data_IF_757257140156
#
_entry.id   IF_757257140156
#
_cell.length_a   1.000
_cell.length_b   1.000
_cell.length_c   1.000
_cell.angle_alpha   90.00
_cell.angle_beta   90.00
_cell.angle_gamma   90.00
#
_symmetry.space_group_name_H-M   'P 1'
#
loop_
_entity.id
_entity.type
_entity.pdbx_description
1 polymer ?
#
# COMPACT_ATOMS: atom_id res chain seq x y z
N UNK A 1 37.31 4.51 -90.94
CA UNK A 1 38.30 4.85 -90.37
C UNK A 1 38.37 3.36 -89.31
N UNK A 2 38.83 2.68 -88.91
CA UNK A 2 40.12 1.78 -89.83
C UNK A 2 41.33 1.42 -88.53
N UNK A 3 40.88 0.35 -87.32
CA UNK A 3 42.60 -0.47 -87.31
C UNK A 3 42.12 -1.43 -86.55
N UNK A 4 41.86 -2.34 -86.94
CA UNK A 4 43.07 -3.68 -87.18
C UNK A 4 43.20 -4.59 -86.01
N UNK A 5 42.97 -5.57 -85.41
CA UNK A 5 43.84 -6.75 -85.08
C UNK A 5 45.08 -6.80 -84.04
N UNK A 6 44.85 -7.95 -83.43
CA UNK A 6 45.78 -8.42 -82.62
C UNK A 6 45.74 -9.57 -81.56
N UNK A 7 45.60 -10.95 -81.43
CA UNK A 7 45.34 -11.64 -80.47
C UNK A 7 47.05 -12.27 -79.93
N UNK A 8 47.47 -11.83 -78.69
CA UNK A 8 48.53 -13.29 -78.49
C UNK A 8 48.95 -13.09 -77.25
N UNK A 9 49.14 -14.00 -76.05
CA UNK A 9 49.92 -14.20 -74.93
C UNK A 9 49.49 -13.77 -73.37
N UNK A 10 49.70 -14.81 -72.46
CA UNK A 10 49.88 -15.86 -72.43
C UNK A 10 50.15 -16.70 -70.94
N UNK A 11 50.11 -17.31 -70.37
CA UNK A 11 49.74 -18.49 -69.40
C UNK A 11 50.22 -18.13 -68.25
N UNK A 12 49.51 -18.25 -67.32
CA UNK A 12 49.02 -18.66 -65.38
C UNK A 12 50.74 -18.28 -64.46
N UNK A 13 50.56 -17.88 -63.35
CA UNK A 13 51.00 -18.39 -61.98
C UNK A 13 50.47 -16.92 -60.62
N UNK A 14 50.04 -17.60 -60.12
CA UNK A 14 49.93 -16.71 -58.56
C UNK A 14 48.59 -16.96 -57.90
N UNK A 15 48.21 -17.26 -57.24
CA UNK A 15 47.72 -17.63 -55.86
C UNK A 15 48.15 -17.02 -54.88
N UNK A 16 47.07 -15.45 -54.89
CA UNK A 16 47.11 -15.76 -52.80
C UNK A 16 45.79 -14.47 -52.20
N UNK A 17 44.98 -15.51 -51.88
CA UNK A 17 44.55 -14.04 -50.49
C UNK A 17 43.80 -13.30 -50.41
N UNK A 18 42.32 -12.68 -50.38
CA UNK A 18 41.79 -11.61 -49.56
C UNK A 18 40.51 -12.28 -49.23
N UNK A 19 40.04 -12.47 -48.15
CA UNK A 19 39.38 -13.14 -47.09
C UNK A 19 38.11 -12.50 -47.10
N UNK A 20 36.99 -12.92 -47.42
CA UNK A 20 35.64 -13.05 -47.37
C UNK A 20 35.44 -11.51 -45.78
N UNK A 21 35.31 -10.95 -45.82
CA UNK A 21 34.71 -9.97 -44.75
C UNK A 21 33.17 -10.02 -44.69
N UNK A 22 32.95 -11.13 -43.55
CA UNK A 22 31.31 -11.33 -42.87
C UNK A 22 31.62 -10.12 -41.94
N UNK A 23 30.66 -9.59 -42.39
CA UNK A 23 30.01 -7.89 -41.64
C UNK A 23 28.60 -8.43 -40.71
N UNK A 24 28.93 -8.82 -39.66
CA UNK A 24 28.03 -8.93 -38.04
C UNK A 24 27.33 -7.81 -38.15
N UNK A 25 26.48 -7.48 -38.46
CA UNK A 25 25.43 -6.37 -38.04
C UNK A 25 25.22 -6.76 -36.75
N UNK A 26 25.91 -6.00 -35.72
CA UNK A 26 25.82 -6.50 -34.05
C UNK A 26 24.48 -5.17 -34.26
N UNK A 27 23.53 -5.55 -34.06
CA UNK A 27 21.79 -4.46 -33.58
C UNK A 27 22.60 -3.51 -32.14
N UNK A 28 22.92 -2.75 -32.01
CA UNK A 28 22.96 -2.27 -30.09
C UNK A 28 21.22 -1.85 -29.91
N UNK A 29 21.23 -2.42 -29.01
CA UNK A 29 20.05 -2.57 -28.78
C UNK A 29 20.20 -1.54 -27.67
N UNK A 30 19.82 -0.41 -27.64
CA UNK A 30 20.14 0.20 -26.44
C UNK A 30 19.37 -0.49 -24.99
N UNK A 31 19.84 -0.23 -24.13
CA UNK A 31 19.01 -0.74 -23.34
C UNK A 31 17.76 0.45 -22.55
N UNK A 32 16.78 0.03 -22.96
CA UNK A 32 15.57 1.30 -22.62
C UNK A 32 15.52 1.14 -21.36
N UNK A 33 15.77 2.39 -20.37
CA UNK A 33 15.73 2.52 -19.17
C UNK A 33 14.40 2.05 -18.34
N UNK A 34 14.21 0.39 -18.00
CA UNK A 34 13.34 0.14 -17.10
C UNK A 34 13.30 1.18 -16.23
N UNK A 35 11.61 1.93 -16.16
CA UNK A 35 11.59 2.47 -15.17
C UNK A 35 11.74 1.61 -13.74
N UNK A 36 12.97 1.71 -12.84
CA UNK A 36 13.22 0.70 -12.01
C UNK A 36 11.67 1.36 -11.21
N UNK A 37 10.48 0.64 -10.71
CA UNK A 37 9.85 1.09 -9.75
C UNK A 37 10.06 1.56 -8.46
N UNK A 38 10.29 2.94 -8.65
CA UNK A 38 10.79 3.33 -8.05
C UNK A 38 10.01 2.84 -6.44
N UNK A 39 10.45 1.93 -4.97
CA UNK A 39 9.23 1.21 -4.51
C UNK A 39 8.89 3.35 -3.67
N UNK A 40 7.57 2.99 -3.70
CA UNK A 40 7.09 4.31 -3.08
C UNK A 40 7.54 4.11 -1.71
N UNK A 41 8.05 5.45 -1.45
CA UNK A 41 8.99 5.24 -0.30
C UNK A 41 7.92 4.84 0.82
N UNK A 42 8.12 3.91 1.94
CA UNK A 42 6.44 3.39 2.92
C UNK A 42 6.42 4.69 3.62
N UNK A 43 5.58 5.09 4.29
CA UNK A 43 4.72 5.96 5.03
C UNK A 43 4.39 5.28 6.55
N UNK A 44 3.80 6.04 7.44
CA UNK A 44 2.81 5.39 8.22
C UNK A 44 1.85 6.47 8.82
N UNK A 45 0.98 5.63 9.27
CA UNK A 45 -0.13 6.16 9.89
C UNK A 45 -0.70 6.56 11.36
N UNK A 46 -1.46 7.46 11.64
CA UNK A 46 -1.70 7.78 13.13
C UNK A 46 -3.34 7.69 13.13
N UNK A 47 -3.91 7.35 14.33
CA UNK A 47 -5.26 7.92 14.38
C UNK A 47 -6.00 7.88 15.71
N UNK A 48 -7.28 8.38 15.80
CA UNK A 48 -8.12 7.72 16.89
C UNK A 48 -8.76 8.69 17.22
N UNK A 49 -10.13 8.00 17.61
CA UNK A 49 -11.16 9.05 17.79
C UNK A 49 -12.57 7.60 18.40
N UNK A 50 -13.40 8.07 17.75
CA UNK A 50 -14.69 7.29 17.54
C UNK A 50 -15.64 6.97 16.44
N UNK A 51 -16.17 6.07 16.24
CA UNK A 51 -17.16 5.85 15.17
C UNK A 51 -18.40 5.74 16.28
N UNK A 52 -20.11 5.78 15.52
CA UNK A 52 -20.74 4.75 15.97
C UNK A 52 -21.08 3.42 15.32
N UNK A 53 -20.94 2.37 15.92
CA UNK A 53 -21.16 1.12 15.78
C UNK A 53 -22.92 0.17 16.43
N UNK A 54 -23.58 0.62 15.44
CA UNK A 54 -25.01 -0.12 16.13
C UNK A 54 -25.56 0.94 17.40
N UNK A 55 -25.51 2.14 16.71
CA UNK A 55 -26.52 2.88 17.90
C UNK A 55 -25.50 3.42 19.25
N UNK A 56 -24.38 3.00 19.22
CA UNK A 56 -22.99 2.95 20.08
C UNK A 56 -21.98 3.79 19.82
N UNK A 57 -21.25 4.06 20.56
CA UNK A 57 -19.93 4.56 20.67
C UNK A 57 -18.88 3.65 20.30
N UNK A 58 -18.17 3.44 19.39
CA UNK A 58 -16.70 2.58 19.51
C UNK A 58 -15.55 3.87 19.63
N UNK A 59 -14.72 3.64 20.65
CA UNK A 59 -13.94 4.15 20.31
C UNK A 59 -12.49 3.33 19.98
N UNK A 60 -11.39 3.90 19.62
CA UNK A 60 -10.15 3.47 18.82
C UNK A 60 -8.96 4.00 18.82
N UNK A 61 -7.94 3.74 18.57
CA UNK A 61 -6.25 4.09 18.88
C UNK A 61 -5.65 3.49 18.18
N UNK A 62 -4.88 3.87 16.80
CA UNK A 62 -4.59 3.01 15.83
C UNK A 62 -3.03 3.50 15.63
N UNK A 63 -2.17 2.67 14.72
CA UNK A 63 -0.80 3.28 14.35
C UNK A 63 -0.50 2.07 14.00
N UNK A 64 0.01 2.30 12.15
CA UNK A 64 0.29 1.55 11.21
C UNK A 64 1.26 1.85 10.50
N UNK A 65 2.16 1.48 10.07
CA UNK A 65 3.75 1.73 9.02
C UNK A 65 4.93 0.73 8.79
N UNK A 66 5.42 1.45 7.71
CA UNK A 66 6.76 0.51 7.86
C UNK A 66 7.78 1.03 8.90
N UNK A 67 8.40 0.63 9.43
CA UNK A 67 9.53 0.80 10.51
C UNK A 67 10.79 0.19 10.32
N UNK A 68 12.12 0.81 10.06
CA UNK A 68 13.27 0.51 9.84
C UNK A 68 13.29 -1.06 9.07
N UNK A 69 12.22 -0.99 7.86
CA UNK A 69 12.68 -2.21 7.36
C UNK A 69 11.60 -3.00 7.43
N UNK A 70 10.59 -3.02 8.42
CA UNK A 70 9.62 -3.96 8.81
C UNK A 70 8.27 -3.09 8.43
N UNK A 71 6.98 -3.97 7.73
CA UNK A 71 5.91 -3.29 7.72
C UNK A 71 5.11 -3.84 8.89
N UNK A 72 5.66 -3.63 9.86
CA UNK A 72 4.47 -4.48 11.19
C UNK A 72 4.74 -3.37 12.21
N UNK A 73 4.92 -2.08 12.37
CA UNK A 73 5.15 -1.19 13.25
C UNK A 73 4.09 -0.63 13.74
N UNK A 74 3.15 -0.66 15.01
CA UNK A 74 1.86 0.20 15.32
C UNK A 74 1.52 -0.46 16.47
N UNK A 75 -0.07 -0.26 16.58
CA UNK A 75 -0.74 -0.76 17.67
C UNK A 75 -1.94 -0.58 17.40
N UNK A 76 -3.19 -1.22 17.87
CA UNK A 76 -4.54 -1.16 18.09
C UNK A 76 -5.00 -0.78 19.39
N UNK A 77 -5.84 -0.24 19.85
CA UNK A 77 -6.32 -0.38 20.57
C UNK A 77 -7.66 0.08 20.56
N UNK A 78 -9.23 -1.00 20.99
CA UNK A 78 -10.70 -0.48 20.24
C UNK A 78 -11.90 -1.10 21.62
N UNK A 79 -12.75 -0.53 21.77
CA UNK A 79 -13.46 -0.51 22.37
C UNK A 79 -14.91 -0.13 22.14
N UNK A 80 -15.65 -1.00 22.06
CA UNK A 80 -17.36 -0.63 21.56
C UNK A 80 -18.18 -1.13 22.77
N UNK A 81 -18.66 0.14 22.99
CA UNK A 81 -19.38 0.46 24.18
C UNK A 81 -21.18 -0.01 23.85
N UNK A 82 -21.39 -0.39 23.06
CA UNK A 82 -22.50 -0.86 22.66
C UNK A 82 -22.34 -2.60 23.00
N UNK A 83 -21.85 -3.15 22.46
CA UNK A 83 -21.15 -4.44 22.57
C UNK A 83 -20.72 -5.04 24.05
N UNK A 84 -19.68 -4.33 24.66
CA UNK A 84 -18.62 -4.08 25.64
C UNK A 84 -17.78 -4.67 25.23
N UNK A 85 -17.17 -4.38 24.01
CA UNK A 85 -16.01 -5.42 23.36
C UNK A 85 -14.93 -4.57 23.63
N UNK A 86 -13.63 -5.19 24.48
CA UNK A 86 -12.45 -4.36 24.64
C UNK A 86 -11.49 -5.31 23.52
N UNK A 87 -10.60 -4.96 22.85
CA UNK A 87 -9.26 -5.52 21.75
C UNK A 87 -8.23 -4.57 21.82
N UNK A 88 -7.35 -5.34 22.48
CA UNK A 88 -6.13 -5.00 22.64
C UNK A 88 -5.04 -5.46 21.80
N UNK A 89 -4.58 -4.71 20.61
CA UNK A 89 -3.41 -5.18 19.45
C UNK A 89 -2.06 -5.71 20.38
N UNK A 90 -2.07 -7.05 19.93
CA UNK A 90 -1.00 -7.49 20.35
C UNK A 90 0.55 -7.85 19.09
N UNK A 91 0.46 -7.48 17.52
CA UNK A 91 1.09 -7.56 16.68
C UNK A 91 0.32 -6.58 15.52
N UNK A 92 0.72 -5.67 15.09
CA UNK A 92 0.80 -5.43 13.07
C UNK A 92 1.51 -6.56 12.40
N UNK A 93 0.54 -7.36 12.14
CA UNK A 93 1.22 -8.21 10.94
C UNK A 93 0.65 -7.59 8.92
N UNK A 94 0.83 -6.73 8.66
CA UNK A 94 0.57 -6.00 7.84
C UNK A 94 -0.12 -4.45 7.94
N UNK A 95 0.67 -4.21 7.14
CA UNK A 95 0.24 -2.44 6.41
C UNK A 95 0.70 -2.29 4.71
N UNK A 96 -0.88 -1.77 4.21
CA UNK A 96 -0.90 -1.99 2.79
C UNK A 96 -1.30 -0.42 2.60
N UNK A 97 -1.35 -0.19 1.43
CA UNK A 97 -2.03 0.89 0.84
C UNK A 97 -3.46 0.57 0.41
N UNK A 98 -4.56 0.68 0.88
CA UNK A 98 -6.18 0.86 0.39
C UNK A 98 -6.72 1.83 -0.37
N UNK A 99 -6.23 2.74 -0.15
CA UNK A 99 -6.12 3.95 -1.19
C UNK A 99 -4.91 5.17 -1.20
N UNK A 100 -4.13 5.04 -2.22
CA UNK A 100 -3.24 6.02 -2.24
C UNK A 100 -3.30 7.19 -2.61
N UNK A 101 -4.71 7.68 -2.56
CA UNK A 101 -5.08 8.63 -2.52
C UNK A 101 -4.81 9.95 -3.45
N UNK A 102 -4.48 9.53 -4.87
CA UNK A 102 -3.55 9.66 -5.53
C UNK A 102 -3.33 10.90 -5.98
N UNK A 103 -2.10 11.36 -5.27
CA UNK A 103 -1.62 12.75 -5.07
C UNK A 103 -2.52 13.95 -4.37
N UNK A 104 -3.31 13.83 -3.58
CA UNK A 104 -3.98 15.00 -2.69
C UNK A 104 -3.28 15.18 -1.76
N UNK A 105 -3.05 16.05 -1.16
CA UNK A 105 -3.05 16.82 -0.31
C UNK A 105 -3.95 17.77 0.70
N UNK A 106 -4.27 17.60 1.60
CA UNK A 106 -5.66 18.36 2.54
C UNK A 106 -4.61 20.01 1.96
N UNK A 107 -5.42 20.81 2.50
CA UNK A 107 -5.27 22.41 2.30
C UNK A 107 -3.91 22.92 3.27
N UNK A 108 -3.31 22.35 4.04
CA UNK A 108 -2.00 22.13 4.83
C UNK A 108 -1.04 21.62 4.35
N UNK A 109 -1.06 21.18 2.75
CA UNK A 109 -0.05 19.82 2.47
C UNK A 109 0.23 18.63 3.12
N UNK A 110 -0.42 18.20 3.82
CA UNK A 110 0.01 17.05 4.35
C UNK A 110 -0.79 16.26 2.84
N UNK A 111 -0.54 14.69 3.79
CA UNK A 111 -0.84 13.61 2.04
C UNK A 111 -2.41 13.33 2.67
N UNK A 112 -3.01 12.87 2.06
CA UNK A 112 -4.30 12.31 2.18
C UNK A 112 -4.49 10.94 1.61
N UNK A 113 -5.21 9.73 2.52
CA UNK A 113 -5.26 8.21 2.05
C UNK A 113 -6.00 7.80 3.08
N UNK A 114 -6.08 6.00 2.56
CA UNK A 114 -6.22 5.12 3.11
C UNK A 114 -5.20 4.28 3.20
N UNK A 115 -5.44 3.40 4.45
CA UNK A 115 -4.28 2.25 4.47
C UNK A 115 -5.15 1.37 5.75
N UNK A 116 -4.98 -0.23 5.22
CA UNK A 116 -5.46 -1.43 5.43
C UNK A 116 -3.94 -2.08 6.59
N UNK A 117 -4.62 -1.56 7.59
CA UNK A 117 -3.68 -2.38 8.79
C UNK A 117 -3.93 -3.36 9.30
N UNK A 118 -3.55 -4.38 9.27
CA UNK A 118 -3.95 -5.83 9.79
C UNK A 118 -2.74 -6.13 11.35
N UNK A 119 -3.45 -7.06 11.85
CA UNK A 119 -2.40 -7.42 13.52
C UNK A 119 -3.35 -8.85 13.80
N UNK A 120 -2.81 -8.68 14.96
CA UNK A 120 -3.41 -9.74 15.81
C UNK A 120 -3.70 -8.91 17.68
N UNK A 121 -4.86 -9.42 17.90
CA UNK A 121 -5.61 -8.59 18.76
C UNK A 121 -5.72 -10.18 20.00
N UNK A 122 -5.75 -9.66 21.40
CA UNK A 122 -6.68 -10.27 22.89
C UNK A 122 -8.11 -9.70 22.88
N UNK A 123 -9.03 -10.22 22.73
CA UNK A 123 -10.15 -9.30 22.79
C UNK A 123 -10.97 -10.66 24.55
N UNK A 124 -11.61 -9.54 24.96
CA UNK A 124 -12.45 -10.10 26.31
C UNK A 124 -13.71 -10.81 26.05
N UNK A 125 -13.89 -10.59 24.80
CA UNK A 125 -15.17 -11.49 24.15
C UNK A 125 -14.89 -12.90 23.54
N UNK A 126 -13.83 -12.39 21.96
CA UNK A 126 -13.70 -13.65 21.39
C UNK A 126 -12.43 -14.36 21.87
N UNK A 127 -11.74 -14.08 23.14
CA UNK A 127 -10.60 -14.56 23.03
C UNK A 127 -9.19 -13.86 21.86
N UNK A 128 -8.54 -14.50 21.24
CA UNK A 128 -7.72 -14.18 20.51
C UNK A 128 -8.37 -14.22 18.74
N UNK A 129 -7.83 -13.13 18.15
CA UNK A 129 -8.33 -12.76 16.75
C UNK A 129 -7.70 -12.24 16.09
N UNK A 130 -7.75 -12.15 15.08
CA UNK A 130 -6.76 -11.72 13.64
C UNK A 130 -7.71 -10.49 13.30
N UNK A 131 -6.86 -9.21 13.52
CA UNK A 131 -8.07 -7.97 12.67
C UNK A 131 -7.53 -7.56 11.65
N UNK A 132 -8.58 -6.92 10.52
CA UNK A 132 -7.86 -5.87 9.29
C UNK A 132 -9.06 -4.92 9.88
N UNK A 133 -8.03 -4.00 9.57
CA UNK A 133 -9.49 -2.28 9.92
C UNK A 133 -8.31 -1.63 8.84
N UNK A 134 -9.70 -0.52 8.30
CA UNK A 134 -9.10 0.81 7.43
C UNK A 134 -9.05 1.52 8.08
N UNK A 135 -8.10 2.80 8.08
CA UNK A 135 -8.23 4.28 8.45
C UNK A 135 -8.02 5.11 7.22
N UNK A 136 -8.71 6.31 7.13
CA UNK A 136 -8.79 6.65 6.20
C UNK A 136 -8.47 8.41 6.06
N UNK A 137 -7.65 8.99 6.24
CA UNK A 137 -6.97 10.48 6.42
C UNK A 137 -7.89 10.75 4.93
N UNK A 138 -8.63 12.18 5.45
CA UNK A 138 -9.46 12.96 4.30
C UNK A 138 -9.00 14.27 4.54
N UNK A 139 -7.49 14.58 4.99
CA UNK A 139 -7.56 15.88 5.60
C UNK A 139 -8.06 16.91 6.56
N UNK A 140 -7.43 17.64 7.30
CA UNK A 140 -7.71 18.73 8.27
C UNK A 140 -8.98 19.39 8.17
N UNK A 141 -9.98 19.70 8.76
CA UNK A 141 -9.69 19.08 10.28
C UNK A 141 -10.07 17.36 10.72
N UNK A 142 -10.20 16.75 10.04
CA UNK A 142 -10.65 15.26 10.42
C UNK A 142 -11.64 15.00 10.50
N UNK A 143 -12.88 15.26 9.68
CA UNK A 143 -14.56 15.39 10.15
C UNK A 143 -14.38 14.85 9.00
N UNK A 144 -13.80 14.36 8.13
CA UNK A 144 -13.93 13.20 6.90
C UNK A 144 -13.28 12.33 7.31
N UNK A 145 -12.54 11.98 8.30
CA UNK A 145 -11.78 10.64 8.74
C UNK A 145 -12.76 9.83 8.90
N UNK A 146 -12.05 8.29 8.42
CA UNK A 146 -12.97 7.05 8.52
C UNK A 146 -11.82 5.88 9.28
N UNK A 147 -12.97 5.38 9.86
CA UNK A 147 -12.34 3.78 9.98
C UNK A 147 -12.96 2.94 10.60
N UNK A 148 -12.65 1.29 10.10
CA UNK A 148 -14.09 0.06 9.73
C UNK A 148 -12.69 -0.68 10.46
N UNK A 149 -13.49 -1.63 10.67
CA UNK A 149 -12.71 -3.04 11.56
C UNK A 149 -13.63 -4.41 11.39
N UNK A 150 -12.66 -5.23 10.81
CA UNK A 150 -13.30 -6.78 10.88
C UNK A 150 -12.12 -7.34 11.90
N UNK A 151 -12.83 -8.38 12.43
CA UNK A 151 -12.05 -9.48 13.33
C UNK A 151 -12.44 -10.80 13.25
N UNK A 152 -11.44 -11.74 12.91
CA UNK A 152 -11.95 -13.09 12.97
C UNK A 152 -11.35 -13.86 14.12
N UNK A 153 -11.73 -14.66 14.81
CA UNK A 153 -11.34 -16.28 15.50
C UNK A 153 -10.25 -16.63 14.94
N UNK A 154 -9.19 -16.49 15.62
CA UNK A 154 -7.38 -17.49 15.43
C UNK A 154 -7.78 -18.89 15.46
N UNK A 155 -9.02 -19.42 16.17
CA UNK A 155 -9.19 -20.94 16.40
C UNK A 155 -10.24 -21.87 15.16
N UNK A 156 -11.10 -20.96 14.83
CA UNK A 156 -11.46 -21.54 13.63
C UNK A 156 -11.86 -20.23 12.13
N UNK A 157 -10.89 -19.23 12.34
CA UNK A 157 -11.18 -18.04 11.29
C UNK A 157 -12.50 -17.78 11.08
N UNK A 158 -13.34 -17.82 11.32
CA UNK A 158 -14.57 -17.10 11.85
C UNK A 158 -14.62 -16.03 11.54
N UNK A 159 -15.92 -14.64 11.06
CA UNK A 159 -15.63 -13.47 11.63
C UNK A 159 -16.88 -13.33 12.88
N UNK A 160 -16.12 -12.91 13.63
CA UNK A 160 -16.67 -12.68 14.96
C UNK A 160 -17.12 -11.40 15.60
N UNK A 161 -16.85 -9.95 14.93
CA UNK A 161 -16.80 -8.81 14.84
C UNK A 161 -16.60 -8.10 13.83
N UNK A 162 -17.27 -7.64 12.56
CA UNK A 162 -17.30 -6.71 11.79
C UNK A 162 -18.23 -5.27 11.35
N UNK A 163 -17.37 -4.28 11.38
CA UNK A 163 -18.26 -2.83 11.53
C UNK A 163 -18.98 -2.62 10.14
N UNK A 164 -18.23 -3.21 9.37
CA UNK A 164 -18.58 -3.22 7.47
C UNK A 164 -19.87 -3.63 7.24
N UNK A 165 -20.89 -4.22 8.02
CA UNK A 165 -21.96 -5.17 8.06
C UNK A 165 -22.75 -3.82 8.20
N UNK A 166 -22.94 -2.63 9.41
CA UNK A 166 -23.44 -1.73 9.46
C UNK A 166 -23.58 -1.23 7.85
N UNK A 167 -22.27 -0.76 7.41
CA UNK A 167 -22.03 0.24 6.45
C UNK A 167 -20.42 0.69 6.54
N UNK A 168 -20.01 1.15 5.23
CA UNK A 168 -18.98 1.37 4.69
C UNK A 168 -18.69 2.62 3.95
N UNK A 169 -18.38 3.71 4.24
CA UNK A 169 -17.44 3.55 5.57
C UNK A 169 -18.25 4.19 7.09
N UNK A 170 -17.31 3.89 7.95
CA UNK A 170 -17.82 5.29 8.96
C UNK A 170 -16.93 5.99 9.61
N UNK A 171 -17.44 7.32 9.49
CA UNK A 171 -16.97 8.63 9.90
C UNK A 171 -16.78 8.60 11.17
N UNK A 172 -15.59 9.09 11.46
CA UNK A 172 -15.36 9.81 12.92
C UNK A 172 -15.97 10.72 13.21
N UNK A 173 -16.73 10.76 14.68
CA UNK A 173 -17.22 12.27 14.99
C UNK A 173 -18.74 11.80 14.97
N UNK A 174 -18.89 11.20 13.79
CA UNK A 174 -20.66 11.86 13.20
C UNK A 174 -21.11 10.15 14.57
N UNK A 175 -22.51 10.93 14.49
CA UNK A 175 -23.63 10.31 15.65
C UNK A 175 -24.44 9.63 14.39
N UNK A 176 -24.69 9.80 12.86
CA UNK A 176 -24.87 9.63 11.54
C UNK A 176 -23.71 8.18 10.95
N UNK A 177 -23.48 6.78 11.55
CA UNK A 177 -21.96 6.24 11.43
C UNK A 177 -22.05 6.13 9.72
N UNK A 178 -22.67 6.90 9.02
CA UNK A 178 -22.00 6.43 7.50
C UNK A 178 -22.15 7.74 6.96
N UNK A 179 -22.18 9.10 7.77
CA UNK A 179 -22.21 10.30 6.95
C UNK A 179 -21.05 11.32 7.96
N UNK A 180 -20.65 11.74 7.38
CA UNK A 180 -19.68 13.03 7.81
C UNK A 180 -20.80 14.06 8.99
N UNK A 181 -20.23 14.65 9.86
CA UNK A 181 -20.63 16.01 10.48
C UNK A 181 -19.53 16.69 11.14
N UNK A 182 -19.73 17.73 11.26
CA UNK A 182 -18.68 18.90 11.29
C UNK A 182 -18.59 18.87 13.19
N UNK A 183 -18.82 17.77 14.24
CA UNK A 183 -18.98 17.54 15.57
C UNK A 183 -17.78 17.22 16.10
N UNK A 184 -17.07 16.97 15.18
CA UNK A 184 -15.43 16.85 15.33
C UNK A 184 -15.51 14.79 16.55
N UNK A 185 -14.81 14.06 16.54
CA UNK A 185 -14.37 12.60 16.94
C UNK A 185 -13.47 11.96 16.94
N UNK A 186 -12.05 12.94 16.40
CA UNK A 186 -10.97 11.89 16.14
C UNK A 186 -10.17 12.84 15.04
N UNK A 187 -9.16 12.23 14.98
CA UNK A 187 -8.23 12.40 13.82
C UNK A 187 -7.68 10.99 13.44
N UNK A 188 -7.52 11.09 11.73
CA UNK A 188 -6.32 9.91 11.28
C UNK A 188 -5.51 11.20 10.84
N UNK A 189 -4.21 10.81 10.38
CA UNK A 189 -3.00 11.39 10.16
C UNK A 189 -2.30 10.40 9.45
N UNK A 190 -2.42 10.59 8.35
CA UNK A 190 -0.92 10.09 7.53
C UNK A 190 0.47 11.11 6.81
N UNK A 191 0.74 9.84 7.58
CA UNK A 191 2.05 11.06 7.29
C UNK A 191 3.21 10.73 6.36
N UNK A 192 4.39 11.87 5.52
CA UNK A 192 4.64 11.20 4.80
C UNK A 192 5.99 10.81 4.92
N UNK A 193 6.83 9.60 4.53
CA UNK A 193 7.71 8.85 4.46
C UNK A 193 9.10 10.18 5.10
N UNK A 194 9.36 9.39 5.72
CA UNK A 194 10.49 9.78 6.53
C UNK A 194 11.99 8.47 6.93
N UNK A 195 13.45 9.17 7.48
CA UNK A 195 14.52 8.31 7.70
C UNK A 195 13.81 6.79 8.59
N UNK A 196 13.22 7.01 9.11
CA UNK A 196 12.57 5.83 10.29
C UNK A 196 11.52 5.19 9.43
N UNK A 197 11.04 5.75 8.25
CA UNK A 197 10.17 4.68 7.85
C UNK A 197 10.61 3.98 6.09
N UNK A 198 11.93 3.19 6.34
CA UNK A 198 11.99 2.34 5.48
C UNK A 198 11.42 1.34 5.79
N UNK A 199 11.46 0.60 3.99
CA UNK A 199 10.93 -0.38 3.72
C UNK A 199 9.64 -0.50 2.52
N UNK A 200 8.82 -1.24 2.46
CA UNK A 200 8.37 -1.64 1.48
C UNK A 200 6.68 -1.61 2.09
N UNK A 201 5.50 -1.32 2.18
CA UNK A 201 4.22 -2.24 2.59
C UNK A 201 4.29 -4.09 2.22
N UNK A 202 3.13 -4.20 2.66
CA UNK A 202 3.12 -5.59 2.89
C UNK A 202 2.77 -6.46 3.93
N UNK A 203 2.98 -7.73 3.96
CA UNK A 203 2.76 -8.72 5.26
C UNK A 203 1.90 -9.51 4.70
N UNK A 204 1.05 -10.00 6.33
CA UNK A 204 -0.22 -11.13 5.93
C UNK A 204 -1.37 -10.72 6.86
N UNK A 205 -2.41 -10.36 6.13
CA UNK A 205 -3.93 -10.09 6.61
C UNK A 205 -5.37 -10.83 6.93
N UNK A 206 -5.12 -12.26 7.71
CA UNK A 206 -5.82 -12.92 7.91
C UNK A 206 -7.22 -12.67 8.66
N UNK A 207 -7.27 -11.44 8.42
CA UNK A 207 -8.77 -10.57 9.54
C UNK A 207 -9.69 -10.37 7.92
N UNK A 208 -9.47 -10.21 7.29
CA UNK A 208 -10.18 -9.73 5.74
C UNK A 208 -11.08 -11.04 5.39
#
# INVERSE_FOLDING_TARGET
MNKKNGTKFGTVWGLLGAGILLMAAVTLVKPVPVKAWANTPCDFLTGGGWIVHNGAKANFGVAGGCKHGSPTWGHLEYQDNGTGLDAHGTAITAYEVFDDGSNGTDANGKPIGARLICGNARTNQFGDVNFALRASDAGEPGVNDQFDIRMRSQADGSIVYDTTIECFPHFLGSDAPCAASDDGGGNIQLHKPNPSTSGSFGGSCPGL
#
